data_IF_775024162222
#
_entry.id   IF_775024162222
#
_cell.length_a   1.000
_cell.length_b   1.000
_cell.length_c   1.000
_cell.angle_alpha   90.00
_cell.angle_beta   90.00
_cell.angle_gamma   90.00
#
_symmetry.space_group_name_H-M   'P 1'
#
loop_
_entity.id
_entity.type
_entity.pdbx_description
1 polymer ?
#
# COMPACT_ATOMS: atom_id res chain seq x y z
N UNK A 1 27.93 -69.46 53.95
CA UNK A 1 28.80 -68.71 53.15
C UNK A 1 28.30 -68.25 51.68
N UNK A 2 27.70 -66.67 51.96
CA UNK A 2 27.23 -65.95 51.00
C UNK A 2 27.43 -65.45 49.75
N UNK A 3 27.20 -66.08 48.48
CA UNK A 3 27.39 -65.22 47.26
C UNK A 3 26.88 -64.21 47.23
N UNK A 4 27.59 -62.82 46.37
CA UNK A 4 27.96 -61.92 46.24
C UNK A 4 27.37 -61.58 44.61
N UNK A 5 26.45 -61.70 44.09
CA UNK A 5 25.87 -60.94 43.21
C UNK A 5 25.83 -59.37 42.87
N UNK A 6 26.59 -58.87 42.24
CA UNK A 6 26.90 -57.19 41.79
C UNK A 6 25.93 -57.23 40.71
N UNK A 7 24.76 -56.42 41.27
CA UNK A 7 24.14 -55.35 39.78
C UNK A 7 24.86 -54.55 39.49
N UNK A 8 24.91 -54.26 38.58
CA UNK A 8 25.36 -52.96 37.98
C UNK A 8 23.82 -51.87 37.38
N UNK A 9 23.69 -51.06 38.37
CA UNK A 9 22.27 -50.16 37.81
C UNK A 9 22.87 -48.89 36.66
N UNK A 10 22.68 -49.44 35.67
CA UNK A 10 22.75 -48.46 34.35
C UNK A 10 21.76 -47.19 34.97
N UNK A 11 22.76 -46.46 34.99
CA UNK A 11 22.17 -45.12 34.46
C UNK A 11 22.12 -44.46 33.44
N UNK A 12 20.60 -44.32 32.92
CA UNK A 12 20.79 -43.25 31.21
C UNK A 12 20.42 -42.09 32.06
N UNK A 13 21.66 -41.23 30.98
CA UNK A 13 21.44 -39.83 31.26
C UNK A 13 19.49 -39.54 30.54
N UNK A 14 18.95 -38.80 31.60
CA UNK A 14 17.68 -38.26 30.56
C UNK A 14 17.96 -36.98 29.72
N UNK A 15 18.43 -36.68 28.66
CA UNK A 15 18.80 -35.81 28.27
C UNK A 15 17.34 -35.02 27.71
N UNK A 16 16.52 -33.99 28.36
CA UNK A 16 15.72 -32.91 28.59
C UNK A 16 15.66 -32.33 27.61
N UNK A 17 15.20 -32.60 26.21
CA UNK A 17 14.85 -31.82 24.94
C UNK A 17 14.11 -30.52 25.44
N UNK A 18 14.88 -29.79 25.50
CA UNK A 18 14.30 -28.34 26.18
C UNK A 18 13.58 -28.00 24.48
N UNK A 19 12.37 -28.01 24.06
CA UNK A 19 11.76 -27.68 22.84
C UNK A 19 12.51 -26.12 22.82
N UNK A 20 13.40 -25.22 21.70
CA UNK A 20 13.37 -23.74 21.69
C UNK A 20 12.12 -23.21 21.92
N UNK A 21 12.48 -22.40 22.23
CA UNK A 21 10.15 -21.73 21.86
C UNK A 21 10.62 -20.90 20.55
N UNK A 22 9.58 -21.73 20.11
CA UNK A 22 9.19 -21.57 18.65
C UNK A 22 8.94 -19.35 18.96
N UNK A 23 9.54 -18.80 18.17
CA UNK A 23 9.71 -17.34 18.05
C UNK A 23 8.13 -17.54 17.99
N UNK A 24 7.17 -16.66 18.73
CA UNK A 24 5.91 -16.64 18.04
C UNK A 24 6.07 -14.98 17.07
N UNK A 25 5.80 -15.36 15.56
CA UNK A 25 5.65 -14.95 14.87
C UNK A 25 4.92 -13.81 14.74
N UNK A 26 5.63 -12.17 15.22
CA UNK A 26 5.10 -11.18 15.58
C UNK A 26 3.72 -11.50 14.61
N UNK A 27 2.81 -11.08 15.48
CA UNK A 27 1.57 -11.09 14.88
C UNK A 27 1.09 -9.59 14.06
N UNK A 28 1.48 -9.11 13.33
CA UNK A 28 1.03 -8.34 12.41
C UNK A 28 -0.59 -7.99 12.02
N UNK A 29 -0.89 -6.98 12.51
CA UNK A 29 -2.62 -6.10 12.00
C UNK A 29 -2.36 -6.78 10.22
N UNK A 30 -3.56 -7.36 10.25
CA UNK A 30 -3.93 -7.72 9.24
C UNK A 30 -4.13 -6.58 7.39
N UNK A 31 -3.49 -6.32 6.70
CA UNK A 31 -3.38 -5.48 5.42
C UNK A 31 -4.19 -5.47 4.35
N UNK A 32 -4.91 -4.91 3.83
CA UNK A 32 -5.63 -4.76 2.79
C UNK A 32 -4.47 -4.06 1.71
N UNK A 33 -4.10 -4.32 0.60
CA UNK A 33 -3.47 -4.17 -0.44
C UNK A 33 -4.71 -3.55 -1.51
N UNK A 34 -4.80 -2.64 -1.93
CA UNK A 34 -5.83 -2.25 -3.42
C UNK A 34 -4.48 -1.71 -4.51
N UNK A 35 -4.19 -1.83 -5.60
CA UNK A 35 -3.44 -1.07 -6.59
C UNK A 35 -4.54 -1.22 -7.32
N UNK A 36 -4.84 0.16 -8.14
CA UNK A 36 -5.33 0.80 -8.89
C UNK A 36 -4.28 1.22 -10.11
N UNK A 37 -4.58 0.64 -11.40
CA UNK A 37 -4.39 0.92 -12.87
C UNK A 37 -4.85 1.88 -13.63
N UNK A 38 -4.73 2.50 -14.43
CA UNK A 38 -4.95 2.85 -15.73
C UNK A 38 -5.01 1.67 -16.98
N UNK A 39 -4.56 1.75 -17.82
CA UNK A 39 -4.27 1.04 -18.91
C UNK A 39 -4.07 -0.09 -19.03
N UNK A 40 -2.84 0.38 -18.54
CA UNK A 40 -2.01 -0.84 -17.91
C UNK A 40 -1.48 -1.08 -16.23
N UNK A 41 -2.80 -1.92 -15.93
CA UNK A 41 -2.44 -2.16 -14.26
C UNK A 41 -1.64 -3.56 -14.02
N UNK A 42 -0.97 -4.10 -14.25
CA UNK A 42 0.32 -5.38 -14.55
C UNK A 42 1.11 -4.81 -13.88
N UNK A 43 1.86 -3.55 -14.36
CA UNK A 43 2.96 -3.04 -14.36
C UNK A 43 3.09 -2.93 -12.67
N UNK A 44 2.07 -2.05 -11.97
CA UNK A 44 2.05 -1.41 -10.73
C UNK A 44 1.72 -2.51 -9.77
N UNK A 45 0.80 -3.31 -10.38
CA UNK A 45 0.52 -4.45 -9.36
C UNK A 45 1.71 -5.70 -9.15
N UNK A 46 2.41 -5.65 -10.12
CA UNK A 46 3.76 -6.78 -10.26
C UNK A 46 4.93 -6.06 -9.26
N UNK A 47 4.89 -4.71 -9.42
CA UNK A 47 6.35 -4.45 -8.26
C UNK A 47 5.40 -4.40 -7.18
N UNK A 48 4.48 -4.40 -6.50
CA UNK A 48 3.97 -4.22 -5.12
C UNK A 48 3.97 -5.98 -4.90
N UNK A 49 3.73 -6.86 -5.21
CA UNK A 49 3.74 -8.13 -5.45
C UNK A 49 5.00 -8.67 -4.79
N UNK A 50 5.90 -8.19 -6.03
CA UNK A 50 7.57 -8.28 -5.69
C UNK A 50 7.92 -7.73 -4.15
N UNK A 51 7.85 -6.64 -4.16
CA UNK A 51 8.37 -5.83 -2.86
C UNK A 51 7.64 -6.38 -1.67
N UNK A 52 6.54 -6.76 -1.36
CA UNK A 52 6.17 -7.47 -0.25
C UNK A 52 6.62 -8.70 -0.30
N UNK A 53 6.61 -9.61 -1.54
CA UNK A 53 7.21 -11.42 -0.93
C UNK A 53 8.36 -10.60 -1.04
N UNK A 54 9.31 -10.06 -1.13
CA UNK A 54 11.19 -10.01 -0.58
C UNK A 54 10.68 -9.60 1.08
N UNK A 55 9.92 -9.04 1.43
CA UNK A 55 9.62 -8.80 2.52
C UNK A 55 9.28 -9.63 3.45
N UNK A 56 8.51 -10.61 2.92
CA UNK A 56 7.76 -11.82 3.36
C UNK A 56 6.48 -10.90 4.48
N UNK A 57 5.81 -10.05 3.64
CA UNK A 57 4.55 -9.63 4.06
C UNK A 57 3.40 -10.26 3.32
N UNK A 58 2.26 -10.95 4.22
CA UNK A 58 1.19 -11.50 3.92
C UNK A 58 -0.09 -10.28 2.89
N UNK A 59 -0.11 -10.88 1.95
CA UNK A 59 -0.64 -9.87 1.00
C UNK A 59 -2.09 -10.39 1.25
N UNK A 60 -3.19 -9.75 1.24
CA UNK A 60 -4.51 -9.17 0.52
C UNK A 60 -4.57 -8.32 -0.46
N UNK A 61 -4.07 -9.06 -1.59
CA UNK A 61 -4.29 -7.68 -2.84
C UNK A 61 -5.52 -8.44 -3.45
N UNK A 62 -6.20 -7.29 -3.65
CA UNK A 62 -7.25 -7.21 -4.41
C UNK A 62 -6.77 -6.00 -5.77
N UNK A 63 -6.67 -6.64 -6.62
CA UNK A 63 -6.76 -5.82 -7.62
C UNK A 63 -7.21 -5.79 -9.51
N UNK A 64 -7.40 -5.13 -10.35
CA UNK A 64 -7.93 -5.02 -11.37
C UNK A 64 -9.01 -3.96 -12.03
N UNK A 65 -8.93 -2.98 -11.39
CA UNK A 65 -10.06 -2.20 -11.82
C UNK A 65 -9.98 -1.46 -13.83
N UNK A 66 -9.14 -1.44 -13.91
CA UNK A 66 -9.01 -1.10 -15.59
C UNK A 66 -9.43 -1.30 -16.44
N UNK A 67 -10.68 -1.91 -16.64
CA UNK A 67 -10.92 -2.62 -17.21
C UNK A 67 -13.10 -2.73 -17.69
N UNK A 68 -13.38 -1.80 -16.29
CA UNK A 68 -14.55 -2.18 -16.31
C UNK A 68 -15.51 -0.73 -16.47
N UNK A 69 -14.57 0.14 -16.69
CA UNK A 69 -15.78 1.50 -16.89
C UNK A 69 -16.11 2.34 -17.85
N UNK A 70 -15.23 1.83 -18.58
CA UNK A 70 -14.96 2.24 -20.33
C UNK A 70 -15.06 3.65 -20.05
N UNK A 71 -14.99 4.46 -19.21
CA UNK A 71 -14.72 5.65 -19.05
C UNK A 71 -13.21 6.12 -18.82
N UNK A 72 -12.71 7.29 -19.42
CA UNK A 72 -11.29 7.69 -19.41
C UNK A 72 -10.90 8.53 -18.15
N UNK A 73 -12.16 8.51 -17.21
CA UNK A 73 -12.54 9.43 -15.78
C UNK A 73 -12.54 8.13 -14.76
N UNK A 74 -12.00 9.23 -13.77
CA UNK A 74 -12.20 8.25 -12.14
C UNK A 74 -13.24 9.19 -11.68
N UNK A 75 -14.02 8.99 -11.52
CA UNK A 75 -15.57 8.99 -11.50
C UNK A 75 -15.79 9.02 -9.76
N UNK A 76 -16.87 9.67 -8.80
CA UNK A 76 -16.93 9.48 -7.77
C UNK A 76 -17.60 8.24 -7.20
N UNK A 77 -18.20 7.25 -8.42
CA UNK A 77 -19.00 6.27 -8.28
C UNK A 77 -17.83 5.25 -8.27
N UNK A 78 -16.79 5.30 -9.14
CA UNK A 78 -15.89 4.81 -8.94
C UNK A 78 -15.22 4.83 -7.68
N UNK A 79 -15.26 5.50 -7.06
CA UNK A 79 -14.18 6.23 -5.52
C UNK A 79 -15.35 5.06 -4.66
N UNK A 80 -16.54 5.19 -4.58
CA UNK A 80 -17.78 4.59 -3.83
C UNK A 80 -17.58 2.88 -4.50
N UNK A 81 -17.05 2.41 -5.09
CA UNK A 81 -16.61 0.56 -5.27
C UNK A 81 -15.88 0.09 -4.60
N UNK A 82 -15.08 1.41 -4.80
CA UNK A 82 -13.31 0.83 -4.66
C UNK A 82 -13.70 0.83 -2.71
N UNK A 83 -14.71 1.40 -2.39
CA UNK A 83 -14.96 1.59 -0.95
C UNK A 83 -15.31 0.71 -0.51
N UNK A 84 -17.27 0.35 -1.24
CA UNK A 84 -17.11 -0.68 -1.14
C UNK A 84 -16.53 -1.71 -1.02
N UNK A 85 -15.71 -2.22 -1.87
CA UNK A 85 -14.76 -3.56 -2.03
C UNK A 85 -13.91 -3.60 -0.74
N UNK A 86 -13.66 -2.50 0.28
CA UNK A 86 -12.86 -1.96 1.16
C UNK A 86 -13.56 -3.06 2.18
N UNK A 87 -14.54 -2.16 2.30
CA UNK A 87 -15.25 -2.68 3.22
C UNK A 87 -15.89 -4.40 3.45
N UNK A 88 -15.82 -4.55 2.03
CA UNK A 88 -16.64 -5.35 1.79
C UNK A 88 -15.32 -7.01 2.61
N UNK A 89 -14.20 -6.11 2.28
CA UNK A 89 -12.37 -7.23 3.07
C UNK A 89 -12.54 -6.81 4.51
N UNK A 90 -13.23 -5.98 4.64
CA UNK A 90 -12.92 -5.85 5.88
C UNK A 90 -13.79 -6.40 7.20
N UNK A 91 -14.92 -6.66 6.66
CA UNK A 91 -16.16 -7.38 7.14
C UNK A 91 -16.02 -9.10 6.84
N UNK A 92 -15.21 -9.58 5.85
CA UNK A 92 -14.35 -10.79 5.84
C UNK A 92 -13.36 -11.28 6.71
N UNK A 93 -12.57 -10.39 7.41
CA UNK A 93 -11.33 -10.12 8.23
C UNK A 93 -12.41 -9.99 9.84
N UNK A 94 -13.21 -10.56 9.95
CA UNK A 94 -14.55 -10.54 11.31
C UNK A 94 -14.22 -9.22 12.35
N UNK A 95 -14.37 -8.22 11.23
CA UNK A 95 -15.16 -6.55 11.53
C UNK A 95 -14.40 -6.22 12.90
N UNK A 96 -13.27 -6.79 13.11
CA UNK A 96 -11.69 -5.98 13.89
C UNK A 96 -11.46 -4.51 13.01
N UNK A 97 -12.01 -3.82 12.81
CA UNK A 97 -12.12 -2.42 11.81
C UNK A 97 -10.62 -1.97 12.73
N UNK A 98 -10.86 -1.60 13.75
CA UNK A 98 -9.80 -0.37 14.52
C UNK A 98 -8.05 -2.08 14.14
N UNK A 99 -8.37 -2.68 14.05
CA UNK A 99 -6.85 -3.82 13.79
C UNK A 99 -6.46 -3.92 12.47
N UNK A 100 -6.78 -3.35 11.54
CA UNK A 100 -6.44 -3.65 10.15
C UNK A 100 -5.62 -2.18 9.47
N UNK A 101 -4.70 -2.73 8.69
CA UNK A 101 -3.63 -1.35 7.94
C UNK A 101 -4.43 -1.18 6.54
N UNK A 102 -4.46 -0.41 6.11
CA UNK A 102 -4.79 -0.38 4.46
C UNK A 102 -3.59 0.64 3.37
N UNK A 103 -3.09 -0.39 2.23
CA UNK A 103 -2.42 0.54 1.59
C UNK A 103 -3.42 0.70 0.08
N UNK A 104 -3.31 1.87 -0.38
CA UNK A 104 -4.14 2.26 -1.58
C UNK A 104 -3.05 2.39 -2.17
N UNK A 105 -2.37 1.98 -3.85
CA UNK A 105 -1.44 2.16 -4.64
C UNK A 105 -2.14 2.49 -5.61
N UNK A 106 -1.75 3.67 -6.58
CA UNK A 106 -2.39 3.88 -8.17
C UNK A 106 -1.44 4.38 -8.88
N UNK A 107 -1.31 3.96 -9.97
CA UNK A 107 -0.53 4.33 -11.20
C UNK A 107 -1.70 5.23 -12.08
N UNK A 108 -1.05 6.19 -12.88
CA UNK A 108 -1.95 7.56 -13.88
C UNK A 108 -3.27 7.55 -13.10
N UNK A 109 -4.35 7.29 -14.31
CA UNK A 109 -5.48 7.63 -13.82
C UNK A 109 -5.51 6.98 -12.31
N UNK A 110 -5.60 5.89 -11.81
CA UNK A 110 -5.57 5.09 -11.13
C UNK A 110 -4.55 5.54 -9.70
N UNK A 111 -3.79 6.56 -9.56
CA UNK A 111 -3.00 7.56 -8.73
C UNK A 111 -4.19 8.66 -8.03
N UNK A 112 -5.10 9.26 -9.49
CA UNK A 112 -6.04 10.07 -9.50
C UNK A 112 -7.41 9.52 -8.62
N UNK A 113 -7.46 8.61 -9.05
CA UNK A 113 -8.83 7.79 -8.63
C UNK A 113 -8.23 7.12 -6.85
N UNK A 114 -7.16 6.86 -6.81
CA UNK A 114 -6.94 6.50 -4.96
C UNK A 114 -6.79 7.80 -4.37
N UNK A 115 -6.67 8.89 -5.02
CA UNK A 115 -6.53 10.16 -4.65
C UNK A 115 -8.21 10.75 -3.88
N UNK A 116 -9.00 10.61 -5.39
CA UNK A 116 -10.39 11.00 -4.88
C UNK A 116 -10.83 9.79 -3.85
N UNK A 117 -10.51 8.36 -3.71
CA UNK A 117 -11.21 7.76 -2.90
C UNK A 117 -11.01 8.21 -1.29
N UNK A 118 -9.61 8.78 -1.07
CA UNK A 118 -9.42 9.55 0.31
C UNK A 118 -10.00 11.06 0.39
N UNK A 119 -9.96 11.63 -0.53
CA UNK A 119 -11.13 13.24 -0.65
C UNK A 119 -12.09 13.00 -0.19
N UNK A 120 -13.02 11.83 -0.59
CA UNK A 120 -14.26 11.64 -0.31
C UNK A 120 -14.86 11.21 0.90
N UNK A 121 -13.62 9.85 0.94
CA UNK A 121 -14.05 9.20 2.46
C UNK A 121 -12.92 9.10 3.28
N UNK A 122 -12.23 10.03 3.57
CA UNK A 122 -11.26 10.33 5.06
C UNK A 122 -11.94 9.80 6.00
N UNK A 123 -13.47 10.04 6.10
CA UNK A 123 -13.74 9.73 7.31
C UNK A 123 -14.14 8.71 7.37
N UNK A 124 -14.57 7.68 6.77
CA UNK A 124 -14.73 6.23 7.17
C UNK A 124 -13.09 5.52 6.84
N UNK A 125 -12.20 6.16 6.54
CA UNK A 125 -10.77 5.65 6.80
C UNK A 125 -10.14 5.47 7.71
N UNK A 126 -10.59 6.51 9.03
CA UNK A 126 -9.94 6.69 10.45
C UNK A 126 -10.35 5.23 11.04
N UNK A 127 -10.90 4.05 10.20
CA UNK A 127 -11.84 3.04 10.91
C UNK A 127 -10.00 2.21 10.82
N UNK A 128 -9.29 2.80 10.40
CA UNK A 128 -8.02 1.83 9.70
C UNK A 128 -6.94 2.40 10.97
N UNK A 129 -6.18 1.21 11.39
CA UNK A 129 -4.67 1.89 12.57
C UNK A 129 -3.79 2.25 11.62
N UNK A 130 -3.40 2.15 10.59
CA UNK A 130 -2.55 2.90 9.72
C UNK A 130 -2.73 2.86 7.95
N UNK A 131 -2.80 3.66 7.70
CA UNK A 131 -2.89 4.03 5.77
C UNK A 131 -2.10 4.76 4.85
N UNK A 132 -1.67 4.27 4.06
CA UNK A 132 -0.69 4.70 2.77
C UNK A 132 -1.41 4.87 1.91
N UNK A 133 -1.02 6.26 1.19
CA UNK A 133 -1.57 6.18 -0.21
C UNK A 133 0.47 6.86 -1.18
N UNK A 134 -0.23 5.69 -2.02
CA UNK A 134 1.21 5.48 -3.37
C UNK A 134 0.29 6.31 -4.43
N UNK A 135 0.75 7.29 -5.05
CA UNK A 135 0.25 7.78 -6.12
C UNK A 135 2.06 7.29 -7.40
N UNK A 136 1.72 6.92 -8.23
CA UNK A 136 2.91 6.76 -9.13
C UNK A 136 2.11 6.82 -10.66
N UNK A 137 2.87 8.75 -11.06
CA UNK A 137 2.93 9.11 -11.99
C UNK A 137 1.29 9.52 -11.98
N UNK A 138 0.37 9.85 -11.00
CA UNK A 138 -0.79 10.34 -11.15
C UNK A 138 -1.27 11.69 -12.51
N UNK A 139 -2.03 10.94 -12.94
CA UNK A 139 -2.77 11.83 -14.27
C UNK A 139 -4.08 11.41 -14.57
N UNK A 140 -4.75 12.12 -15.50
CA UNK A 140 -6.33 12.04 -15.18
C UNK A 140 -7.40 12.35 -14.40
N UNK A 141 -8.29 12.54 -15.12
CA UNK A 141 -9.66 13.72 -14.22
C UNK A 141 -10.67 12.91 -13.38
N UNK A 142 -11.29 14.13 -12.51
CA UNK A 142 -11.97 14.10 -11.75
C UNK A 142 -13.28 14.90 -12.45
N UNK A 143 -14.42 14.51 -11.99
CA UNK A 143 -15.70 15.47 -12.07
C UNK A 143 -15.73 15.61 -10.50
N UNK A 144 -16.20 16.87 -10.46
CA UNK A 144 -16.15 17.85 -9.57
C UNK A 144 -14.97 18.43 -8.89
N UNK A 145 -13.92 19.30 -9.47
CA UNK A 145 -14.17 20.59 -9.12
C UNK A 145 -14.34 22.18 -9.65
N UNK A 146 -14.93 21.61 -10.99
CA UNK A 146 -15.04 22.44 -12.67
C UNK A 146 -13.50 22.67 -12.63
N UNK A 147 -12.27 22.12 -12.90
CA UNK A 147 -11.17 21.76 -13.66
C UNK A 147 -9.95 21.13 -13.35
N UNK A 148 -10.24 19.72 -12.32
CA UNK A 148 -8.87 19.22 -12.38
C UNK A 148 -8.34 17.95 -12.82
N UNK A 149 -7.65 17.74 -13.62
CA UNK A 149 -7.07 16.60 -14.47
C UNK A 149 -7.60 16.38 -16.12
N UNK A 150 -7.85 17.53 -16.27
CA UNK A 150 -8.09 16.92 -17.95
C UNK A 150 -7.40 16.83 -18.59
N UNK A 151 -6.97 15.53 -19.06
CA UNK A 151 -6.21 14.71 -20.23
C UNK A 151 -4.69 15.42 -20.63
N UNK A 152 -4.30 16.37 -20.26
CA UNK A 152 -3.12 17.12 -20.21
C UNK A 152 -2.73 18.49 -19.05
N UNK A 153 -1.55 17.90 -18.53
CA UNK A 153 -1.04 19.24 -17.86
C UNK A 153 -1.47 19.67 -15.72
N UNK A 154 -0.29 19.12 -15.36
CA UNK A 154 0.62 20.11 -14.40
C UNK A 154 -0.20 20.89 -13.05
N UNK A 155 -2.08 20.16 -12.76
CA UNK A 155 -2.44 20.46 -11.52
C UNK A 155 -2.16 20.02 -10.18
N UNK A 156 -1.63 20.78 -9.56
CA UNK A 156 -1.13 20.39 -7.96
C UNK A 156 -2.12 19.88 -7.51
N UNK A 157 -2.04 18.20 -6.55
CA UNK A 157 -2.96 17.89 -5.47
C UNK A 157 -2.66 18.67 -4.35
N UNK A 158 -3.52 18.78 -3.21
CA UNK A 158 -3.34 19.48 -2.50
C UNK A 158 -4.67 18.82 -1.53
N UNK A 159 -3.45 18.43 -0.22
CA UNK A 159 -4.06 17.99 1.05
C UNK A 159 -5.34 19.00 1.66
N UNK A 160 -6.63 18.24 1.83
CA UNK A 160 -7.74 18.80 2.19
C UNK A 160 -7.33 19.83 3.37
N UNK A 161 -7.94 20.70 3.62
CA UNK A 161 -7.59 21.67 5.05
C UNK A 161 -8.18 21.01 6.31
N UNK A 162 -9.67 20.36 5.91
CA UNK A 162 -10.44 19.81 7.26
C UNK A 162 -9.72 18.62 7.49
N UNK A 163 -7.91 17.84 6.76
CA UNK A 163 -7.78 16.77 7.13
C UNK A 163 -6.85 17.27 8.22
N UNK A 164 -6.45 16.30 9.07
CA UNK A 164 -5.19 15.90 9.62
C UNK A 164 -3.88 15.21 9.51
N UNK A 165 -2.97 16.34 10.35
CA UNK A 165 -1.65 15.91 9.14
C UNK A 165 -0.89 15.33 10.09
N UNK A 166 -1.85 14.09 10.82
CA UNK A 166 -1.08 12.94 11.67
C UNK A 166 0.03 11.66 10.57
N UNK A 167 0.88 12.12 10.34
CA UNK A 167 2.20 11.25 9.92
C UNK A 167 1.89 9.56 10.11
N UNK A 168 1.09 9.56 11.64
CA UNK A 168 2.00 8.34 12.15
C UNK A 168 0.89 7.43 12.18
N UNK A 169 -0.44 7.97 11.39
CA UNK A 169 -1.65 7.16 10.90
C UNK A 169 -1.24 7.04 9.86
N UNK A 170 -1.70 8.50 8.65
CA UNK A 170 -1.62 8.37 7.95
C UNK A 170 -0.28 9.48 6.62
N UNK A 171 0.23 8.56 5.70
CA UNK A 171 1.29 8.96 5.03
C UNK A 171 0.86 9.05 3.35
N UNK A 172 1.11 9.98 2.72
CA UNK A 172 1.04 10.15 1.16
C UNK A 172 2.50 9.94 0.64
N UNK A 173 3.07 8.94 -0.89
CA UNK A 173 3.88 9.25 -0.82
C UNK A 173 3.45 9.77 -2.59
N UNK A 174 3.55 10.42 -3.11
CA UNK A 174 3.81 11.40 -4.49
C UNK A 174 5.13 10.63 -5.28
N UNK A 175 5.28 10.41 -5.98
CA UNK A 175 6.00 9.87 -7.23
C UNK A 175 5.53 10.74 -8.86
N UNK A 176 6.06 11.71 -9.43
CA UNK A 176 5.75 12.11 -10.39
C UNK A 176 6.89 12.33 -11.26
N UNK A 177 6.82 12.24 -12.33
CA UNK A 177 7.41 12.97 -13.78
C UNK A 177 6.86 13.98 -14.28
N UNK A 178 8.04 14.66 -13.88
CA UNK A 178 7.56 16.50 -14.70
C UNK A 178 9.02 16.27 -15.84
N UNK A 179 8.22 16.69 -16.98
CA UNK A 179 8.53 16.76 -18.34
C UNK A 179 9.94 15.89 -18.73
N UNK A 180 9.41 14.94 -19.66
CA UNK A 180 9.58 14.22 -20.76
C UNK A 180 8.41 14.15 -21.86
N UNK A 181 9.09 13.27 -23.00
CA UNK A 181 8.43 13.13 -24.16
C UNK A 181 6.84 12.25 -23.83
N UNK A 182 6.28 13.15 -23.12
CA UNK A 182 4.50 12.37 -22.59
C UNK A 182 4.02 13.37 -21.56
N UNK A 183 2.58 12.66 -20.81
CA UNK A 183 2.01 13.13 -19.76
C UNK A 183 3.22 13.61 -18.93
N UNK A 184 2.74 14.52 -18.17
CA UNK A 184 3.26 14.67 -16.70
C UNK A 184 2.56 14.41 -15.47
N UNK A 185 2.90 13.73 -14.30
CA UNK A 185 2.19 13.35 -13.64
C UNK A 185 2.02 14.80 -12.57
N UNK A 186 0.92 15.00 -12.05
CA UNK A 186 0.55 16.15 -11.03
C UNK A 186 1.44 15.61 -9.61
N UNK A 187 2.12 16.93 -9.68
CA UNK A 187 2.30 17.49 -7.81
C UNK A 187 2.03 17.44 -6.81
N UNK A 188 2.33 17.24 -5.45
CA UNK A 188 1.92 17.51 -4.38
C UNK A 188 2.51 18.26 -3.40
N UNK A 189 2.55 19.78 -3.78
CA UNK A 189 3.38 20.71 -3.07
C UNK A 189 2.99 21.19 -1.55
N UNK A 190 2.45 19.80 -0.89
CA UNK A 190 1.79 20.08 0.51
C UNK A 190 3.08 19.74 1.62
N UNK A 191 3.62 20.47 2.34
CA UNK A 191 4.72 19.85 3.27
C UNK A 191 4.17 18.67 4.19
N UNK A 192 2.63 18.50 4.64
CA UNK A 192 2.13 16.99 4.93
C UNK A 192 2.13 15.52 3.89
N UNK A 193 2.71 15.77 2.98
CA UNK A 193 2.93 14.87 1.79
C UNK A 193 4.72 14.20 2.80
N UNK A 194 4.29 13.09 3.06
CA UNK A 194 5.54 12.24 3.65
C UNK A 194 6.36 12.09 2.61
N UNK A 195 6.26 12.10 1.53
CA UNK A 195 7.28 11.76 0.20
C UNK A 195 6.86 12.39 -0.73
N UNK A 196 6.80 13.48 -1.11
CA UNK A 196 6.94 13.97 -2.71
C UNK A 196 8.50 13.72 -3.41
N UNK A 197 8.33 13.18 -4.63
CA UNK A 197 9.17 12.47 -5.78
C UNK A 197 9.36 13.11 -7.22
N UNK A 198 9.82 13.71 -7.50
CA UNK A 198 9.92 14.35 -8.71
C UNK A 198 11.21 13.68 -9.46
N UNK A 199 10.61 12.67 -10.72
CA UNK A 199 11.62 11.95 -11.37
C UNK A 199 12.21 13.09 -12.61
N UNK A 200 13.43 13.13 -12.89
CA UNK A 200 14.10 14.23 -13.88
C UNK A 200 14.82 13.07 -14.73
N UNK A 201 14.65 11.64 -15.14
CA UNK A 201 15.45 11.01 -15.92
C UNK A 201 14.67 10.63 -17.15
N UNK A 202 15.33 10.92 -18.02
CA UNK A 202 15.02 10.85 -19.64
C UNK A 202 14.33 9.44 -20.01
N UNK A 203 15.36 8.61 -18.91
CA UNK A 203 14.83 7.47 -19.97
C UNK A 203 13.92 6.80 -18.90
N UNK A 204 13.25 7.55 -17.86
CA UNK A 204 11.75 6.96 -17.33
C UNK A 204 10.57 7.33 -17.96
N UNK A 205 9.34 6.99 -18.52
CA UNK A 205 8.38 7.13 -18.65
C UNK A 205 7.11 6.85 -18.18
N UNK A 206 5.78 6.70 -18.64
CA UNK A 206 4.78 6.45 -18.04
C UNK A 206 4.68 5.19 -17.85
N UNK A 207 5.73 4.36 -18.70
CA UNK A 207 5.62 2.93 -18.76
C UNK A 207 6.03 2.09 -17.30
N UNK A 208 7.21 2.14 -17.58
CA UNK A 208 8.68 1.82 -16.97
C UNK A 208 8.47 2.70 -15.54
N UNK A 209 8.05 3.68 -15.32
CA UNK A 209 8.24 4.74 -14.03
C UNK A 209 7.57 3.60 -12.50
N UNK A 210 7.28 2.77 -12.62
CA UNK A 210 7.32 1.38 -11.32
C UNK A 210 8.16 0.70 -11.11
N UNK A 211 9.00 0.64 -12.37
CA UNK A 211 10.18 -0.57 -12.03
C UNK A 211 11.32 0.48 -11.38
N UNK A 212 11.30 1.72 -11.56
CA UNK A 212 12.24 2.89 -10.97
C UNK A 212 12.46 2.48 -9.37
N UNK A 213 14.25 2.74 -9.62
CA UNK A 213 14.46 1.94 -7.94
C UNK A 213 14.18 2.70 -7.36
N UNK A 214 13.70 4.14 -6.91
CA UNK A 214 13.10 4.98 -6.49
C UNK A 214 11.86 5.03 -6.13
N UNK A 215 10.86 4.57 -7.33
CA UNK A 215 9.78 4.17 -7.49
C UNK A 215 9.34 2.66 -6.43
N UNK A 216 10.03 1.76 -6.64
CA UNK A 216 10.02 0.44 -6.18
C UNK A 216 10.59 0.83 -4.26
N UNK A 217 11.41 1.84 -3.86
CA UNK A 217 11.77 2.47 -2.86
C UNK A 217 10.85 2.82 -2.68
N UNK A 218 10.18 3.64 -2.37
CA UNK A 218 8.69 4.23 -2.12
C UNK A 218 7.70 3.45 -1.79
N UNK A 219 7.42 2.74 -2.78
CA UNK A 219 6.07 1.16 -2.51
C UNK A 219 6.35 0.58 -1.29
N UNK A 220 8.13 0.15 -1.39
CA UNK A 220 8.63 -0.38 0.05
C UNK A 220 8.09 0.38 1.28
N UNK A 221 8.95 1.45 1.26
CA UNK A 221 8.52 2.36 2.15
C UNK A 221 7.26 2.23 2.98
N UNK A 222 6.63 2.42 2.00
CA UNK A 222 4.75 2.50 1.91
C UNK A 222 4.30 1.31 3.12
N UNK A 223 4.95 0.10 2.56
CA UNK A 223 4.48 -1.34 3.25
C UNK A 223 5.32 -1.25 4.54
N UNK A 224 6.32 -1.23 4.65
CA UNK A 224 7.25 -0.86 5.99
C UNK A 224 6.10 -0.16 6.81
N UNK A 225 5.87 0.76 6.33
CA UNK A 225 4.93 2.09 7.41
C UNK A 225 3.60 1.48 7.50
N UNK A 226 2.59 0.51 7.13
CA UNK A 226 1.35 -0.35 7.06
C UNK A 226 1.79 -1.60 8.31
N UNK A 227 2.71 -2.42 7.83
CA UNK A 227 3.01 -3.29 8.39
C UNK A 227 3.61 -3.62 10.13
N UNK A 228 4.64 -2.32 9.96
CA UNK A 228 5.55 -2.38 11.15
C UNK A 228 4.87 -1.61 12.47
N UNK A 229 4.54 -1.95 13.60
CA UNK A 229 4.10 -1.83 14.65
C UNK A 229 4.77 -0.49 15.43
N UNK A 230 6.21 -0.33 15.15
CA UNK A 230 7.10 0.36 15.85
C UNK A 230 7.42 1.74 15.40
N UNK A 231 7.20 2.52 15.50
CA UNK A 231 7.80 3.68 14.85
C UNK A 231 8.53 4.36 16.47
#
# INVERSE_FOLDING_TARGET
MNRILTSIMLLLPIVALTAAPTRARAEYNPVVVITLGGNSSEDIHGVVKEEAKKQKYPLELDTNWAQDSGDIRATQKDAQRIMDKIDSLVKKNGNAKNKLNLIVIGKSAGGVLAWNLFRLFYGPLYKFHRVALVMVDPHGSVDDDENKGTYCDRQDLWWPGNWSSDQGFFRVYDIFQQEGAGLSGASFPDSRVHLNLQIKDEGITHMNIPEYGKTRKAIKDALHFVYERKW
#
